data_IF_738257322591
#
_entry.id   IF_738257322591
#
_cell.length_a   1.000
_cell.length_b   1.000
_cell.length_c   1.000
_cell.angle_alpha   90.00
_cell.angle_beta   90.00
_cell.angle_gamma   90.00
#
_symmetry.space_group_name_H-M   'P 1'
#
loop_
_entity.id
_entity.type
_entity.pdbx_description
1 polymer ?
#
# COMPACT_ATOMS: atom_id res chain seq x y z
N UNK A 1 -10.62 16.35 6.28
CA UNK A 1 -10.63 14.95 6.03
C UNK A 1 -9.65 14.59 7.14
N UNK A 2 -10.46 13.21 8.00
CA UNK A 2 -10.20 12.51 8.93
C UNK A 2 -8.74 12.35 8.94
N UNK A 3 -7.52 12.50 9.41
CA UNK A 3 -6.16 11.94 9.43
C UNK A 3 -6.31 10.74 10.03
N UNK A 4 -6.58 9.49 9.37
CA UNK A 4 -6.18 8.27 9.70
C UNK A 4 -5.52 8.06 11.03
N UNK A 5 -4.10 8.38 11.27
CA UNK A 5 -3.17 8.69 12.43
C UNK A 5 -4.74 8.54 13.60
N UNK A 6 -5.15 9.85 13.60
CA UNK A 6 -6.34 10.12 14.73
C UNK A 6 -7.30 9.24 14.83
N UNK A 7 -7.60 8.44 13.90
CA UNK A 7 -8.43 7.49 14.25
C UNK A 7 -7.96 6.73 15.03
N UNK A 8 -6.73 5.89 14.47
CA UNK A 8 -5.67 4.85 15.23
C UNK A 8 -5.69 5.24 16.87
N UNK A 9 -5.19 6.18 16.97
CA UNK A 9 -5.05 6.97 18.42
C UNK A 9 -6.15 7.03 19.12
N UNK A 10 -7.46 7.44 18.56
CA UNK A 10 -8.11 8.05 19.61
C UNK A 10 -9.45 7.59 18.61
N UNK A 11 -9.28 5.72 18.32
CA UNK A 11 -10.81 4.98 18.22
C UNK A 11 -11.94 4.85 19.16
N UNK A 12 -11.61 4.92 20.46
CA UNK A 12 -12.97 5.11 21.69
C UNK A 12 -13.37 6.41 21.80
N UNK A 13 -12.45 7.47 21.30
CA UNK A 13 -12.96 8.58 21.44
C UNK A 13 -14.06 8.67 20.06
N UNK A 14 -13.99 8.07 18.87
CA UNK A 14 -14.48 7.99 17.49
C UNK A 14 -15.62 7.77 17.68
N UNK A 15 -15.82 6.40 17.88
CA UNK A 15 -16.73 5.54 18.58
C UNK A 15 -17.80 6.36 19.23
N UNK A 16 -17.34 7.01 20.62
CA UNK A 16 -18.13 7.15 21.16
C UNK A 16 -18.71 8.58 20.87
N UNK A 17 -18.30 9.72 20.07
CA UNK A 17 -19.02 10.36 19.24
C UNK A 17 -19.71 10.41 17.98
N UNK A 18 -19.17 9.01 17.45
CA UNK A 18 -20.11 8.55 16.28
C UNK A 18 -21.94 7.90 16.74
N UNK A 19 -21.23 7.37 17.65
CA UNK A 19 -22.66 6.63 18.56
C UNK A 19 -23.45 7.86 19.11
N UNK A 20 -22.87 8.88 19.46
CA UNK A 20 -24.22 9.93 19.90
C UNK A 20 -24.79 10.41 19.08
N UNK A 21 -24.35 10.07 17.38
CA UNK A 21 -24.89 10.35 16.03
C UNK A 21 -26.12 9.40 15.72
N UNK A 22 -26.32 8.59 16.48
CA UNK A 22 -26.49 7.68 16.33
C UNK A 22 -26.32 6.21 14.95
N UNK A 23 -24.68 6.50 14.77
CA UNK A 23 -24.37 5.84 13.87
C UNK A 23 -23.28 4.48 14.82
N UNK A 24 -23.29 3.57 14.62
CA UNK A 24 -22.61 2.57 14.59
C UNK A 24 -21.43 2.13 14.00
N UNK A 25 -20.30 3.11 14.65
CA UNK A 25 -18.87 3.52 13.76
C UNK A 25 -17.77 2.04 14.07
N UNK A 26 -17.89 1.52 14.82
CA UNK A 26 -17.25 -0.09 15.08
C UNK A 26 -16.62 -0.82 13.97
N UNK A 27 -16.92 -1.04 13.77
CA UNK A 27 -17.25 -1.82 12.10
C UNK A 27 -16.29 -0.64 11.08
N UNK A 28 -16.94 0.41 10.65
CA UNK A 28 -16.46 1.00 10.00
C UNK A 28 -14.95 1.65 9.86
N UNK A 29 -14.41 1.78 11.61
CA UNK A 29 -13.69 2.16 11.81
C UNK A 29 -12.15 1.31 11.83
N UNK A 30 -12.66 -0.29 11.76
CA UNK A 30 -11.72 -1.28 11.85
C UNK A 30 -11.56 -1.63 10.81
N UNK A 31 -12.51 -1.53 9.54
CA UNK A 31 -12.23 -1.42 8.18
C UNK A 31 -11.21 -0.81 7.58
N UNK A 32 -11.61 1.22 7.76
CA UNK A 32 -10.71 1.75 7.42
C UNK A 32 -8.95 1.84 8.04
N UNK A 33 -9.24 1.22 9.39
CA UNK A 33 -7.43 0.89 9.79
C UNK A 33 -6.90 -0.35 9.54
N UNK A 34 -8.09 -1.16 8.89
CA UNK A 34 -7.12 -2.57 8.25
C UNK A 34 -6.86 -2.01 6.83
N UNK A 35 -7.90 -1.53 6.15
CA UNK A 35 -7.67 -0.93 4.80
C UNK A 35 -6.36 -0.15 4.61
N UNK A 36 -6.23 1.01 5.32
CA UNK A 36 -4.55 1.45 5.21
C UNK A 36 -3.36 0.82 5.31
N UNK A 37 -3.48 -0.51 6.80
CA UNK A 37 -2.23 -1.56 6.82
C UNK A 37 -2.46 -2.45 5.40
N UNK A 38 -3.13 -2.75 4.83
CA UNK A 38 -2.93 -3.02 3.93
C UNK A 38 -2.70 -2.31 2.56
N UNK A 39 -3.00 -1.30 2.79
CA UNK A 39 -2.48 0.36 1.80
C UNK A 39 -0.91 0.61 1.86
N UNK A 40 -0.51 0.39 3.29
CA UNK A 40 1.26 0.73 3.65
C UNK A 40 1.57 -0.15 3.44
N UNK A 41 1.22 -1.62 3.54
CA UNK A 41 1.86 -2.84 3.47
C UNK A 41 2.06 -3.32 1.90
N UNK A 42 1.42 -3.09 1.06
CA UNK A 42 1.17 -2.94 -0.53
C UNK A 42 2.10 -2.29 -0.54
N UNK A 43 2.49 -0.99 -0.43
CA UNK A 43 2.82 0.77 -0.68
C UNK A 43 4.22 -0.14 -0.32
N UNK A 44 4.66 -0.84 0.64
CA UNK A 44 6.11 -1.23 0.86
C UNK A 44 6.82 -2.50 0.63
N UNK A 45 5.98 -3.20 -0.18
CA UNK A 45 6.38 -4.40 -1.22
C UNK A 45 6.64 -3.72 -2.32
N UNK A 46 5.50 -2.83 -2.99
CA UNK A 46 6.21 -2.07 -4.32
C UNK A 46 7.61 -1.49 -4.47
N UNK A 47 7.59 -0.43 -3.19
CA UNK A 47 9.22 0.40 -3.12
C UNK A 47 9.88 -0.59 -3.04
N UNK A 48 9.93 -1.78 -2.66
CA UNK A 48 10.64 -2.78 -2.20
C UNK A 48 11.30 -3.55 -3.62
N UNK A 49 10.39 -3.73 -4.69
CA UNK A 49 10.17 -4.84 -5.87
C UNK A 49 10.91 -3.24 -7.10
N UNK A 50 10.38 -2.07 -6.65
CA UNK A 50 11.01 -1.33 -7.65
C UNK A 50 12.29 -1.13 -7.28
N UNK A 51 12.87 -1.25 -5.78
CA UNK A 51 14.09 -1.21 -5.23
C UNK A 51 15.12 -1.97 -6.13
N UNK A 52 14.60 -3.84 -5.57
CA UNK A 52 15.08 -4.38 -6.46
C UNK A 52 15.55 -4.69 -8.29
N UNK A 53 14.31 -4.33 -8.23
CA UNK A 53 14.25 -3.98 -10.36
C UNK A 53 15.65 -2.79 -10.32
N UNK A 54 16.08 -2.24 -9.64
CA UNK A 54 17.18 -0.98 -9.88
C UNK A 54 18.41 -1.38 -10.21
N UNK A 55 18.42 -2.23 -8.79
CA UNK A 55 19.53 -2.79 -8.33
C UNK A 55 19.93 -4.07 -9.32
N UNK A 56 19.11 -5.07 -9.75
CA UNK A 56 19.17 -5.87 -10.70
C UNK A 56 19.67 -4.98 -11.95
N UNK A 57 18.61 -4.22 -12.39
CA UNK A 57 19.00 -3.53 -13.54
C UNK A 57 20.84 -3.17 -13.56
N UNK A 58 21.07 -2.77 -12.56
CA UNK A 58 22.91 -2.27 -12.62
C UNK A 58 23.42 -3.25 -12.34
N UNK A 59 22.87 -4.81 -12.16
CA UNK A 59 23.77 -5.79 -11.87
C UNK A 59 24.05 -6.44 -13.45
N UNK A 60 22.79 -6.34 -14.29
CA UNK A 60 23.01 -6.79 -15.43
C UNK A 60 23.80 -6.23 -16.29
N UNK A 61 24.11 -4.91 -15.79
CA UNK A 61 24.72 -3.97 -16.60
C UNK A 61 26.59 -4.40 -16.43
N UNK A 62 26.80 -4.46 -15.22
CA UNK A 62 27.87 -5.07 -14.98
C UNK A 62 28.11 -6.78 -15.32
N UNK A 63 27.29 -7.59 -15.07
CA UNK A 63 27.65 -8.85 -15.82
C UNK A 63 27.89 -8.89 -17.28
N UNK A 64 27.30 -8.02 -18.36
CA UNK A 64 27.40 -8.13 -19.33
C UNK A 64 28.93 -7.45 -20.09
N UNK A 65 29.00 -6.21 -19.02
CA UNK A 65 30.51 -6.05 -18.77
C UNK A 65 31.65 -6.35 -18.60
N UNK A 66 31.52 -8.07 -17.84
CA UNK A 66 32.75 -8.52 -17.36
C UNK A 66 32.02 -9.65 -18.15
N UNK A 67 31.51 -10.29 -19.14
CA UNK A 67 31.20 -10.85 -20.29
C UNK A 67 30.33 -12.02 -19.61
N UNK A 68 29.77 -11.98 -18.41
CA UNK A 68 28.75 -13.06 -17.95
C UNK A 68 27.43 -12.86 -18.30
N UNK A 69 27.52 -13.11 -20.08
CA UNK A 69 25.85 -13.15 -20.31
C UNK A 69 25.42 -14.17 -19.90
N UNK A 70 25.54 -15.28 -19.46
CA UNK A 70 24.46 -16.42 -18.93
C UNK A 70 23.83 -16.20 -17.31
N UNK A 71 24.57 -15.48 -16.92
CA UNK A 71 24.16 -14.75 -15.18
C UNK A 71 23.00 -13.40 -15.44
N UNK A 72 23.39 -12.41 -16.17
CA UNK A 72 22.82 -11.53 -17.15
C UNK A 72 21.53 -11.94 -17.44
N UNK A 73 21.23 -13.23 -18.36
CA UNK A 73 19.67 -13.56 -19.07
C UNK A 73 19.44 -13.76 -17.61
N UNK A 74 19.69 -14.77 -16.37
CA UNK A 74 19.04 -15.24 -15.38
C UNK A 74 17.97 -13.67 -14.71
N UNK A 75 18.96 -12.52 -14.40
CA UNK A 75 18.73 -11.77 -13.94
C UNK A 75 17.37 -10.64 -14.84
N UNK A 76 17.50 -10.98 -16.09
CA UNK A 76 16.19 -10.41 -16.94
C UNK A 76 15.26 -10.73 -16.92
N UNK A 77 15.50 -12.07 -17.16
CA UNK A 77 13.94 -13.00 -16.81
C UNK A 77 13.56 -12.61 -14.99
N UNK A 78 14.28 -12.94 -13.95
CA UNK A 78 13.45 -11.80 -12.84
C UNK A 78 13.34 -10.75 -13.07
N UNK A 79 13.90 -9.97 -13.63
CA UNK A 79 13.61 -8.45 -13.68
C UNK A 79 12.02 -8.21 -14.21
N UNK A 80 12.07 -8.95 -15.53
CA UNK A 80 10.55 -9.47 -16.27
C UNK A 80 9.73 -9.52 -15.09
N UNK A 81 10.06 -10.41 -14.59
CA UNK A 81 9.14 -11.11 -13.27
C UNK A 81 8.51 -9.76 -12.34
N UNK A 82 9.43 -8.94 -11.63
CA UNK A 82 9.14 -7.96 -11.23
C UNK A 82 8.95 -6.93 -11.56
N UNK A 83 8.99 -6.77 -12.88
CA UNK A 83 8.05 -5.67 -13.09
C UNK A 83 6.56 -6.18 -13.53
N UNK A 84 6.18 -6.98 -13.47
CA UNK A 84 4.80 -7.96 -13.50
C UNK A 84 4.16 -7.41 -12.47
N UNK A 85 4.90 -8.15 -11.61
CA UNK A 85 4.28 -8.09 -10.05
C UNK A 85 4.44 -6.79 -9.70
N UNK A 86 5.06 -5.68 -9.99
CA UNK A 86 5.30 -3.90 -9.43
C UNK A 86 3.73 -3.87 -9.99
N UNK A 87 3.30 -4.01 -11.51
CA UNK A 87 1.95 -3.77 -12.27
C UNK A 87 1.10 -4.25 -11.33
N UNK A 88 1.00 -5.33 -10.91
CA UNK A 88 -0.15 -5.72 -10.03
C UNK A 88 -0.32 -5.25 -8.77
N UNK A 89 0.95 -5.09 -7.97
CA UNK A 89 0.96 -4.17 -6.69
C UNK A 89 0.59 -2.80 -7.07
N UNK A 90 0.78 -2.11 -7.96
CA UNK A 90 0.65 -0.70 -8.43
C UNK A 90 -1.18 -0.67 -8.47
N UNK A 91 -1.77 -1.44 -9.25
CA UNK A 91 -3.22 -2.22 -9.04
C UNK A 91 -3.66 -1.95 -8.01
N UNK A 92 -3.36 -2.86 -6.96
CA UNK A 92 -3.81 -3.07 -5.87
C UNK A 92 -3.88 -2.26 -4.97
N UNK A 93 -2.96 -1.42 -5.16
CA UNK A 93 -2.66 -0.50 -4.40
C UNK A 93 -3.90 0.58 -4.24
N UNK A 94 -3.86 1.06 -5.99
CA UNK A 94 -5.13 1.84 -6.50
C UNK A 94 -6.36 1.64 -5.94
N UNK A 95 -6.28 0.28 -5.92
CA UNK A 95 -8.08 -0.29 -5.65
C UNK A 95 -8.38 0.53 -3.98
N UNK A 96 -7.02 -0.40 -3.53
CA UNK A 96 -6.66 -0.10 -1.96
C UNK A 96 -7.30 1.48 -1.36
N UNK A 97 -6.65 2.31 -2.23
CA UNK A 97 -6.61 3.68 -1.98
C UNK A 97 -7.67 4.32 -2.12
N UNK A 98 -8.36 3.69 -3.19
CA UNK A 98 -9.58 4.20 -3.49
C UNK A 98 -10.72 3.86 -2.63
N UNK A 99 -10.56 2.15 -2.12
CA UNK A 99 -11.51 1.73 -1.03
C UNK A 99 -11.66 2.21 0.36
N UNK A 100 -10.15 2.54 0.68
CA UNK A 100 -9.89 3.38 1.81
C UNK A 100 -10.64 4.60 1.82
N UNK A 101 -10.33 5.35 0.56
CA UNK A 101 -11.22 6.94 0.64
C UNK A 101 -12.38 7.30 0.27
N UNK A 102 -13.71 5.91 0.27
CA UNK A 102 -14.74 5.58 0.22
C UNK A 102 -15.28 5.29 1.59
N UNK A 103 -14.33 4.65 2.34
CA UNK A 103 -14.91 4.55 3.53
C UNK A 103 -14.89 5.49 4.27
N UNK A 104 -13.63 6.48 4.17
CA UNK A 104 -13.54 7.79 5.16
C UNK A 104 -14.15 8.59 4.93
N UNK A 105 -15.41 8.36 3.54
CA UNK A 105 -16.51 9.43 3.28
C UNK A 105 -17.86 8.89 4.05
N UNK A 106 -17.44 7.56 4.00
CA UNK A 106 -18.82 7.53 4.63
C UNK A 106 -19.21 8.15 6.42
N UNK A 107 -17.72 8.02 7.11
CA UNK A 107 -17.83 8.03 8.52
C UNK A 107 -17.68 9.85 8.25
N UNK A 108 -18.92 10.31 9.40
CA UNK A 108 -19.46 11.39 9.16
C UNK A 108 -18.22 12.10 9.92
N UNK A 109 -18.06 13.47 9.66
CA UNK A 109 -16.76 14.42 10.31
C UNK A 109 -17.28 14.42 11.89
N UNK A 110 -16.23 13.97 12.56
CA UNK A 110 -16.47 14.82 14.27
C UNK A 110 -16.44 16.25 14.37
N UNK A 111 -17.17 16.75 14.93
CA UNK A 111 -17.20 18.32 15.78
C UNK A 111 -16.49 18.68 16.25
N UNK A 112 -15.48 19.61 16.46
CA UNK A 112 -14.77 19.69 17.76
C UNK A 112 -15.16 19.72 18.91
#
# INVERSE_FOLDING_TARGET
MLQINNIREHKDVYITALAKRGMDAKEALEDVLTTDETRRATQAQLDEILSQSNIFSKEIGLLIKNGEVQKANLLKEKTGQLKEQSKTLQSTLNDTVEKLQQLLYDIPNIPD
#
